data_IF_596777980570
#
_entry.id   IF_596777980570
#
_cell.length_a   1.000
_cell.length_b   1.000
_cell.length_c   1.000
_cell.angle_alpha   90.00
_cell.angle_beta   90.00
_cell.angle_gamma   90.00
#
_symmetry.space_group_name_H-M   'P 1'
#
loop_
_entity.id
_entity.type
_entity.pdbx_description
1 polymer ?
#
# COMPACT_ATOMS: atom_id res chain seq x y z
N UNK A 1 -1.94 -11.52 -3.39
CA UNK A 1 -1.91 -10.72 -4.76
C UNK A 1 -2.63 -9.42 -4.83
N UNK A 2 -2.35 -8.33 -4.01
CA UNK A 2 -2.97 -7.30 -4.23
C UNK A 2 -3.08 -6.68 -5.53
N UNK A 3 -3.89 -6.13 -6.33
CA UNK A 3 -3.73 -5.44 -8.04
C UNK A 3 -4.35 -4.30 -7.41
N UNK A 4 -3.16 -3.62 -7.56
CA UNK A 4 -3.73 -1.93 -8.00
C UNK A 4 -4.67 -1.62 -8.73
N UNK A 5 -5.98 -0.74 -8.41
CA UNK A 5 -6.71 -0.57 -9.11
C UNK A 5 -6.34 0.86 -10.44
N UNK A 6 -5.16 1.70 -9.57
CA UNK A 6 -4.46 2.63 -10.83
C UNK A 6 -4.03 2.39 -12.09
N UNK A 7 -3.13 1.51 -11.70
CA UNK A 7 -1.91 1.11 -12.72
C UNK A 7 -2.24 -0.46 -13.16
N UNK A 8 -3.21 -1.18 -12.43
CA UNK A 8 -3.68 -2.38 -12.89
C UNK A 8 -2.57 -3.39 -12.64
N UNK A 9 -1.17 -3.20 -11.63
CA UNK A 9 -0.01 -3.61 -11.34
C UNK A 9 -0.47 -4.62 -10.70
N UNK A 10 0.60 -5.49 -10.54
CA UNK A 10 -0.21 -6.85 -9.65
C UNK A 10 1.44 -7.09 -8.76
N UNK A 11 1.19 -6.20 -7.37
CA UNK A 11 2.57 -6.55 -6.20
C UNK A 11 2.23 -7.63 -5.58
N UNK A 12 3.46 -8.22 -4.53
CA UNK A 12 3.52 -8.89 -3.79
C UNK A 12 3.37 -8.00 -2.44
N UNK A 13 3.06 -8.03 -1.07
CA UNK A 13 3.37 -7.69 -0.11
C UNK A 13 4.24 -7.11 0.38
N UNK A 14 5.32 -7.80 -0.33
CA UNK A 14 7.10 -7.32 0.33
C UNK A 14 6.95 -6.03 -1.09
N UNK A 15 6.56 -6.03 -1.95
CA UNK A 15 6.86 -4.81 -2.52
C UNK A 15 6.24 -3.77 -3.04
N UNK A 16 4.99 -3.51 -1.46
CA UNK A 16 4.17 -2.37 -0.77
C UNK A 16 4.77 -1.61 -0.54
N UNK A 17 4.59 -0.25 -0.30
CA UNK A 17 5.40 0.65 0.13
C UNK A 17 4.18 0.58 1.19
N UNK A 18 5.08 1.15 2.34
CA UNK A 18 4.16 0.92 3.28
C UNK A 18 4.91 2.51 4.52
N UNK A 19 4.37 3.32 4.55
CA UNK A 19 4.13 4.53 5.31
C UNK A 19 3.67 4.90 6.49
N UNK A 20 4.11 5.31 7.59
CA UNK A 20 3.73 5.85 8.66
C UNK A 20 3.37 6.90 9.02
N UNK A 21 1.67 6.87 8.94
CA UNK A 21 1.00 8.02 9.53
C UNK A 21 0.60 8.15 11.28
N UNK A 22 1.19 8.34 12.03
CA UNK A 22 0.77 8.22 14.15
C UNK A 22 0.51 7.15 13.77
N UNK A 23 -0.61 6.68 14.39
CA UNK A 23 -0.82 5.33 14.74
C UNK A 23 -1.33 4.15 13.59
N UNK A 24 -1.35 5.25 12.46
CA UNK A 24 -1.86 4.31 10.76
C UNK A 24 -0.56 3.91 10.07
N UNK A 25 -0.66 2.62 9.54
CA UNK A 25 0.35 2.20 8.68
C UNK A 25 -0.53 1.77 7.30
N UNK A 26 -0.09 3.09 6.41
CA UNK A 26 -0.71 3.50 5.21
C UNK A 26 -0.17 2.18 4.19
N UNK A 27 -0.75 1.55 3.05
CA UNK A 27 -0.09 0.72 2.43
C UNK A 27 -0.18 1.52 0.88
N UNK A 28 0.89 1.70 0.26
CA UNK A 28 0.71 2.56 -1.21
C UNK A 28 1.13 1.58 -2.43
N UNK A 29 0.82 1.78 -3.68
CA UNK A 29 1.54 0.97 -4.69
C UNK A 29 2.57 2.01 -4.79
N UNK A 30 3.42 0.89 -5.23
CA UNK A 30 5.18 1.76 -5.72
C UNK A 30 5.21 2.80 -6.71
N UNK A 31 4.32 1.80 -7.82
CA UNK A 31 4.25 2.88 -9.23
C UNK A 31 3.22 4.26 -9.37
N UNK A 32 2.18 3.81 -8.92
CA UNK A 32 1.46 4.86 -8.82
C UNK A 32 1.06 5.80 -7.61
N UNK A 33 1.77 5.26 -6.54
CA UNK A 33 1.35 6.10 -5.38
C UNK A 33 0.12 5.69 -4.46
N UNK A 34 -0.96 5.26 -5.40
CA UNK A 34 -2.31 4.81 -4.50
C UNK A 34 -2.62 4.40 -3.81
N UNK A 35 -3.18 4.95 -2.29
CA UNK A 35 -3.19 4.22 -1.17
C UNK A 35 -4.33 2.62 -1.86
N UNK A 36 -3.66 1.80 -1.17
CA UNK A 36 -4.07 0.54 -0.96
C UNK A 36 -4.79 -0.39 -0.23
N UNK A 37 -4.42 0.81 1.08
CA UNK A 37 -5.13 0.73 2.77
C UNK A 37 -4.67 0.87 3.50
N UNK A 38 -5.00 1.17 4.55
CA UNK A 38 -4.55 1.55 6.13
C UNK A 38 -4.67 0.43 6.82
N UNK A 39 -3.88 0.18 8.07
CA UNK A 39 -4.58 -1.01 9.31
C UNK A 39 -3.78 0.20 10.49
N UNK A 40 -4.68 -0.06 11.72
CA UNK A 40 -3.50 0.50 13.20
C UNK A 40 -2.31 -0.26 13.21
N UNK A 41 -1.12 0.28 13.63
CA UNK A 41 -0.15 -0.61 14.35
C UNK A 41 -0.99 -0.71 15.99
N UNK A 42 -0.97 -1.80 16.13
CA UNK A 42 -1.08 -2.36 18.17
C UNK A 42 0.04 -2.03 18.87
#
# INVERSE_FOLDING_TARGET
>A
MPTCSGCSGDFTPEELVRHEDGPLLLVHCPDCGLSLGSYRRR
#
